data_IF_023856957105
#
_entry.id   IF_023856957105
#
_cell.length_a   1.000
_cell.length_b   1.000
_cell.length_c   1.000
_cell.angle_alpha   90.00
_cell.angle_beta   90.00
_cell.angle_gamma   90.00
#
_symmetry.space_group_name_H-M   'P 1'
#
loop_
_entity.id
_entity.type
_entity.pdbx_description
1 polymer ?
#
# COMPACT_ATOMS: atom_id res chain seq x y z
N UNK A 1 -38.31 11.48 -3.37
CA UNK A 1 -37.68 10.41 -3.07
C UNK A 1 -37.51 10.06 -1.34
N UNK A 2 -36.80 9.48 -0.85
CA UNK A 2 -36.30 9.22 0.53
C UNK A 2 -34.48 9.10 0.44
N UNK A 3 -33.89 9.45 1.18
CA UNK A 3 -32.59 10.12 1.72
C UNK A 3 -31.89 8.69 0.84
N UNK A 4 -32.43 7.75 1.51
CA UNK A 4 -31.93 5.73 1.71
C UNK A 4 -32.20 5.68 -0.53
N UNK A 5 -33.10 6.01 -1.17
CA UNK A 5 -33.45 5.83 -1.98
C UNK A 5 -32.52 6.46 -3.30
N UNK A 6 -32.58 7.55 -3.10
CA UNK A 6 -31.39 8.98 -3.51
C UNK A 6 -30.23 8.38 -3.11
N UNK A 7 -29.34 7.71 -2.12
CA UNK A 7 -28.41 6.72 -1.82
C UNK A 7 -28.11 6.03 -2.54
N UNK A 8 -28.89 5.30 -2.92
CA UNK A 8 -28.63 3.83 -3.78
C UNK A 8 -28.72 4.19 -5.27
N UNK A 9 -29.33 4.70 -5.87
CA UNK A 9 -29.38 5.69 -7.04
C UNK A 9 -28.10 6.08 -7.47
N UNK A 10 -27.43 7.12 -6.24
CA UNK A 10 -26.13 7.48 -6.62
C UNK A 10 -24.97 6.45 -6.20
N UNK A 11 -25.20 5.68 -5.72
CA UNK A 11 -24.04 4.31 -5.36
C UNK A 11 -24.14 3.23 -6.28
N UNK A 12 -25.47 3.22 -7.10
CA UNK A 12 -25.83 2.48 -8.11
C UNK A 12 -25.37 3.13 -9.70
N UNK A 13 -25.63 4.51 -9.71
CA UNK A 13 -24.94 4.82 -10.64
C UNK A 13 -23.39 5.32 -11.27
N UNK A 14 -22.82 5.54 -9.88
CA UNK A 14 -21.05 5.26 -9.60
C UNK A 14 -20.93 4.07 -9.96
N UNK A 15 -21.55 2.73 -9.62
CA UNK A 15 -21.22 1.61 -9.89
C UNK A 15 -21.36 0.89 -11.68
N UNK A 16 -22.25 1.42 -11.96
CA UNK A 16 -22.60 1.56 -13.33
C UNK A 16 -21.27 2.41 -13.98
N UNK A 17 -21.47 3.33 -13.84
CA UNK A 17 -20.11 4.56 -14.21
C UNK A 17 -18.75 3.12 -14.51
N UNK A 18 -18.51 2.83 -13.32
CA UNK A 18 -16.90 1.59 -13.35
C UNK A 18 -17.29 0.85 -13.69
N UNK A 19 -18.24 0.26 -14.12
CA UNK A 19 -18.73 -1.32 -14.94
C UNK A 19 -18.33 -1.00 -16.35
N UNK A 20 -18.96 0.37 -16.85
CA UNK A 20 -18.70 0.83 -18.21
C UNK A 20 -17.36 1.05 -18.55
N UNK A 21 -16.57 1.02 -18.11
CA UNK A 21 -14.76 1.15 -17.74
C UNK A 21 -14.48 3.00 -17.55
N UNK A 22 -15.21 3.92 -17.49
CA UNK A 22 -14.90 4.93 -17.28
C UNK A 22 -13.91 5.12 -16.19
N UNK A 23 -13.03 6.27 -16.16
CA UNK A 23 -11.85 6.28 -15.70
C UNK A 23 -12.38 6.66 -14.06
N UNK A 24 -12.14 6.32 -12.60
CA UNK A 24 -12.68 6.93 -11.34
C UNK A 24 -13.25 8.38 -11.44
N UNK A 25 -11.92 8.90 -11.59
CA UNK A 25 -12.23 10.56 -11.62
C UNK A 25 -13.27 10.66 -12.21
N UNK A 26 -13.47 10.53 -13.42
CA UNK A 26 -14.68 11.25 -14.11
C UNK A 26 -16.02 10.32 -14.08
N UNK A 27 -15.93 9.37 -13.29
CA UNK A 27 -16.85 8.74 -12.88
C UNK A 27 -17.67 9.13 -11.81
N UNK A 28 -16.84 9.43 -10.82
CA UNK A 28 -17.31 9.93 -9.44
C UNK A 28 -17.82 11.78 -10.44
N UNK A 29 -16.94 12.30 -10.55
CA UNK A 29 -17.73 13.52 -11.06
C UNK A 29 -18.44 13.70 -11.73
N UNK A 30 -18.79 12.73 -12.87
CA UNK A 30 -20.21 12.82 -13.65
C UNK A 30 -21.29 12.87 -13.08
N UNK A 31 -21.10 11.72 -11.93
CA UNK A 31 -22.37 11.00 -11.24
C UNK A 31 -22.53 12.27 -10.14
N UNK A 32 -21.47 12.92 -9.47
CA UNK A 32 -22.08 14.34 -8.71
C UNK A 32 -22.57 15.09 -9.22
N UNK A 33 -21.54 15.81 -10.72
CA UNK A 33 -22.89 17.07 -11.62
C UNK A 33 -24.22 16.15 -11.93
N UNK A 34 -24.38 15.42 -12.48
CA UNK A 34 -25.63 15.09 -12.65
C UNK A 34 -26.91 14.99 -11.27
N UNK A 35 -26.30 14.52 -10.30
CA UNK A 35 -27.79 14.47 -9.38
C UNK A 35 -27.48 15.88 -8.64
N UNK A 36 -26.01 17.11 -8.84
CA UNK A 36 -26.30 18.52 -8.25
C UNK A 36 -27.36 19.08 -9.19
N UNK A 37 -27.53 18.32 -10.72
CA UNK A 37 -28.65 18.62 -11.46
C UNK A 37 -30.15 18.47 -11.76
N UNK A 38 -30.21 17.35 -10.73
CA UNK A 38 -31.69 16.68 -10.58
C UNK A 38 -31.99 17.16 -9.24
N UNK A 39 -30.77 16.85 -8.39
CA UNK A 39 -31.18 16.82 -6.69
C UNK A 39 -31.21 18.17 -5.92
N UNK A 40 -30.38 18.83 -6.80
CA UNK A 40 -29.44 20.38 -5.93
C UNK A 40 -30.28 21.54 -6.24
N UNK A 41 -30.12 22.81 -6.11
CA UNK A 41 -30.97 24.64 -6.56
C UNK A 41 -29.38 24.45 -7.48
N UNK A 42 -30.07 25.13 -8.71
CA UNK A 42 -29.47 25.05 -10.22
C UNK A 42 -28.07 26.07 -9.65
N UNK A 43 -28.33 27.15 -8.86
CA UNK A 43 -26.97 27.66 -8.16
C UNK A 43 -25.91 26.70 -7.72
N UNK A 44 -26.35 25.66 -7.64
CA UNK A 44 -24.53 24.50 -6.72
C UNK A 44 -24.11 24.58 -7.60
N UNK A 45 -24.41 24.48 -9.18
CA UNK A 45 -23.76 23.97 -10.36
C UNK A 45 -22.67 24.65 -10.82
N UNK A 46 -22.34 26.28 -10.12
CA UNK A 46 -21.95 27.27 -10.02
C UNK A 46 -20.62 26.87 -9.48
N UNK A 47 -21.12 26.00 -8.42
CA UNK A 47 -19.75 25.74 -7.36
C UNK A 47 -19.14 24.62 -7.51
N UNK A 48 -19.30 24.00 -8.57
CA UNK A 48 -18.32 22.65 -9.15
C UNK A 48 -16.38 23.43 -9.41
N UNK A 49 -16.85 24.03 -9.60
CA UNK A 49 -15.44 24.49 -10.33
C UNK A 49 -14.74 25.19 -9.17
N UNK A 50 -15.00 26.37 -8.43
CA UNK A 50 -14.71 26.32 -7.16
C UNK A 50 -14.22 25.25 -6.30
N UNK A 51 -15.21 24.13 -6.14
CA UNK A 51 -14.90 23.66 -5.16
C UNK A 51 -14.42 22.66 -5.53
N UNK A 52 -14.03 21.76 -6.86
CA UNK A 52 -12.50 21.42 -7.24
C UNK A 52 -11.23 21.79 -7.22
N UNK A 53 -11.02 23.11 -7.33
CA UNK A 53 -10.37 24.18 -7.32
C UNK A 53 -9.42 24.28 -5.59
N UNK A 54 -10.53 24.57 -4.96
CA UNK A 54 -10.02 24.62 -3.98
C UNK A 54 -9.50 23.54 -2.81
N UNK A 55 -10.46 22.37 -3.25
CA UNK A 55 -9.26 20.79 -2.88
C UNK A 55 -8.41 20.60 -3.25
N UNK A 56 -8.25 20.71 -4.75
CA UNK A 56 -6.61 20.46 -5.38
C UNK A 56 -5.85 21.78 -5.14
N UNK A 57 -6.04 23.06 -4.69
CA UNK A 57 -4.87 23.77 -4.73
C UNK A 57 -4.68 23.69 -3.15
N UNK A 58 -4.89 22.99 -2.28
CA UNK A 58 -4.28 22.47 -1.10
C UNK A 58 -2.83 22.48 -0.66
N UNK A 59 -2.15 22.74 0.22
CA UNK A 59 -0.72 22.51 0.85
C UNK A 59 -0.49 21.26 1.14
N UNK A 60 -1.74 20.03 1.57
CA UNK A 60 -1.04 18.61 1.75
C UNK A 60 -1.13 17.83 0.49
N UNK A 61 -2.12 18.49 -1.01
CA UNK A 61 -2.15 17.40 -1.85
C UNK A 61 -0.85 17.75 -2.36
N UNK A 62 0.17 18.92 -2.17
CA UNK A 62 1.82 18.50 -2.65
C UNK A 62 2.13 17.76 -2.36
N UNK A 63 2.08 17.51 -1.47
CA UNK A 63 2.69 16.02 -0.38
C UNK A 63 2.62 14.71 -1.38
N UNK A 64 1.17 14.34 -2.26
CA UNK A 64 1.13 13.31 -3.02
C UNK A 64 2.25 13.41 -4.40
N UNK A 65 2.36 14.57 -5.15
CA UNK A 65 3.13 15.05 -6.77
C UNK A 65 4.80 14.25 -5.78
N UNK A 66 5.25 14.93 -4.86
CA UNK A 66 6.21 14.66 -4.18
C UNK A 66 7.00 13.52 -3.97
N UNK A 67 5.89 12.70 -3.07
CA UNK A 67 6.57 11.09 -2.30
C UNK A 67 6.34 10.16 -4.01
N UNK A 68 5.34 10.28 -5.02
CA UNK A 68 5.21 10.04 -5.73
C UNK A 68 6.76 10.06 -6.70
N UNK A 69 7.43 11.22 -6.82
CA UNK A 69 8.27 11.66 -7.27
C UNK A 69 9.66 11.08 -6.88
N UNK A 70 9.50 10.81 -5.59
CA UNK A 70 10.80 9.92 -4.80
C UNK A 70 10.35 8.74 -4.99
N UNK A 71 9.22 8.09 -5.02
CA UNK A 71 9.42 6.53 -5.14
C UNK A 71 9.47 6.17 -6.98
N UNK A 72 9.02 7.06 -7.42
CA UNK A 72 9.33 6.80 -9.15
C UNK A 72 10.80 6.72 -9.09
N UNK A 73 11.72 8.00 -8.42
CA UNK A 73 13.21 8.05 -8.77
C UNK A 73 13.91 6.64 -8.67
N UNK A 74 13.27 6.57 -7.11
CA UNK A 74 14.18 4.77 -6.60
C UNK A 74 13.34 3.89 -7.01
N UNK A 75 12.50 3.97 -7.43
CA UNK A 75 11.89 2.87 -8.37
C UNK A 75 12.55 2.69 -9.89
N UNK A 76 13.02 3.53 -10.30
CA UNK A 76 14.08 3.31 -11.77
C UNK A 76 15.32 2.92 -11.53
N UNK A 77 15.81 3.27 -10.42
CA UNK A 77 17.24 3.00 -9.87
C UNK A 77 17.89 1.52 -9.65
N UNK A 78 18.59 1.30 -9.35
CA UNK A 78 19.42 -0.28 -8.81
C UNK A 78 19.14 -0.31 -7.84
N UNK A 79 18.40 0.45 -7.03
CA UNK A 79 18.20 0.35 -5.80
C UNK A 79 17.56 -1.05 -4.86
N UNK A 80 16.83 -1.53 -5.45
CA UNK A 80 16.22 -2.70 -4.98
C UNK A 80 17.17 -3.58 -5.06
N UNK A 81 17.69 -4.12 -6.40
CA UNK A 81 18.54 -4.85 -6.58
C UNK A 81 19.84 -4.70 -5.18
N UNK A 82 20.50 -3.58 -5.33
CA UNK A 82 21.10 -3.19 -4.17
C UNK A 82 21.22 -3.83 -2.50
N UNK A 83 19.72 -3.10 -2.20
CA UNK A 83 18.93 -3.27 -1.12
C UNK A 83 18.93 -4.75 -0.62
N UNK A 84 17.96 -5.64 -2.09
CA UNK A 84 18.48 -7.00 -2.08
C UNK A 84 19.46 -7.83 -1.61
N UNK A 85 20.80 -7.54 -2.17
CA UNK A 85 21.87 -8.22 -2.41
C UNK A 85 22.65 -7.95 -1.22
N UNK A 86 22.47 -6.49 -0.36
CA UNK A 86 23.09 -6.34 0.84
C UNK A 86 22.11 -6.90 2.05
N UNK A 87 21.04 -7.11 1.99
CA UNK A 87 20.50 -7.14 3.07
C UNK A 87 20.51 -9.43 3.12
N UNK A 88 20.91 -9.60 1.78
CA UNK A 88 20.72 -11.07 1.17
C UNK A 88 22.08 -11.68 2.29
N UNK A 89 23.07 -10.76 2.35
CA UNK A 89 24.51 -11.34 3.09
C UNK A 89 24.24 -11.33 4.13
N UNK A 90 23.29 -9.93 4.93
CA UNK A 90 23.39 -9.89 6.47
C UNK A 90 22.31 -11.41 7.06
N UNK A 91 21.39 -11.62 6.05
CA UNK A 91 20.75 -12.93 6.22
C UNK A 91 21.14 -13.83 6.02
N UNK A 92 22.47 -14.61 5.83
CA UNK A 92 22.55 -15.83 5.36
C UNK A 92 22.64 -16.76 6.64
N UNK A 93 22.30 -15.98 8.06
CA UNK A 93 23.07 -16.76 9.32
C UNK A 93 21.62 -17.53 9.65
N UNK A 94 20.30 -16.73 8.78
CA UNK A 94 19.26 -17.27 9.19
C UNK A 94 18.71 -18.66 8.40
N UNK A 95 17.59 -19.56 8.69
CA UNK A 95 17.54 -21.00 7.91
C UNK A 95 16.54 -19.38 7.07
N UNK A 96 16.89 -20.22 5.43
CA UNK A 96 15.54 -19.54 4.63
C UNK A 96 16.53 -18.28 4.14
N UNK A 97 16.96 -17.43 4.96
CA UNK A 97 17.58 -16.30 5.29
C UNK A 97 17.46 -15.33 3.55
N UNK A 98 17.28 -15.99 2.18
CA UNK A 98 16.72 -15.59 1.30
C UNK A 98 15.46 -15.26 1.44
N UNK A 99 14.68 -15.72 1.74
CA UNK A 99 13.05 -15.30 1.87
C UNK A 99 13.11 -14.40 2.89
N UNK A 100 13.84 -14.58 3.88
CA UNK A 100 13.83 -13.40 4.81
C UNK A 100 14.11 -12.08 4.63
N UNK A 101 15.47 -11.90 3.61
CA UNK A 101 15.92 -10.71 3.09
C UNK A 101 15.06 -10.49 2.43
N UNK A 102 14.70 -10.98 1.50
CA UNK A 102 12.83 -10.50 0.70
C UNK A 102 12.30 -9.69 1.27
N UNK A 103 11.19 -10.28 2.77
CA UNK A 103 10.69 -9.68 3.15
C UNK A 103 11.16 -8.24 3.87
N UNK A 104 12.48 -8.40 4.11
CA UNK A 104 13.25 -6.85 4.68
C UNK A 104 13.00 -6.05 3.57
N UNK A 105 13.73 -6.21 2.38
CA UNK A 105 13.86 -5.88 1.27
C UNK A 105 13.16 -4.78 0.89
N UNK A 106 11.93 -6.29 0.50
CA UNK A 106 10.54 -5.42 0.08
C UNK A 106 10.09 -4.45 1.26
N UNK A 107 10.39 -4.76 2.74
CA UNK A 107 9.71 -3.83 3.48
C UNK A 107 10.27 -2.01 3.59
N UNK A 108 11.78 -2.07 3.45
CA UNK A 108 12.45 -1.39 3.39
C UNK A 108 12.43 -0.07 2.21
N UNK A 109 12.20 -1.25 0.89
CA UNK A 109 12.05 -0.63 -0.09
C UNK A 109 10.68 0.24 -0.12
N UNK A 110 9.61 -0.70 0.53
CA UNK A 110 8.36 -0.14 0.01
C UNK A 110 8.03 1.34 0.73
N UNK A 111 8.58 1.45 2.23
CA UNK A 111 8.95 2.49 3.02
C UNK A 111 9.18 3.93 2.19
N UNK A 112 10.24 3.07 1.29
CA UNK A 112 10.91 4.23 0.41
C UNK A 112 10.16 4.87 -0.55
N UNK A 113 9.39 3.67 -1.43
CA UNK A 113 8.71 4.05 -2.88
C UNK A 113 7.57 4.83 -2.48
N UNK A 114 6.91 4.17 -1.43
CA UNK A 114 5.35 4.36 -1.03
C UNK A 114 4.34 3.83 -2.42
N UNK A 115 4.30 3.06 -3.01
CA UNK A 115 3.83 2.54 -4.46
C UNK A 115 4.09 0.77 -4.39
N UNK A 116 3.50 -0.37 -3.79
CA UNK A 116 3.47 -1.25 -3.89
C UNK A 116 3.45 -2.41 -5.07
N UNK A 117 3.08 -1.77 -6.16
CA UNK A 117 3.42 -2.30 -7.69
C UNK A 117 4.70 -2.29 -8.05
N UNK A 118 5.23 -0.54 -7.78
CA UNK A 118 6.75 -0.08 -7.66
C UNK A 118 7.46 -1.29 -7.07
N UNK A 119 7.23 -1.49 -6.19
CA UNK A 119 8.08 -2.21 -4.90
C UNK A 119 8.46 -4.07 -5.74
N UNK A 120 7.01 -4.67 -5.92
CA UNK A 120 6.76 -5.85 -6.81
C UNK A 120 7.91 -6.07 -7.70
N UNK A 121 7.68 -4.57 -8.38
CA UNK A 121 8.62 -4.84 -9.85
C UNK A 121 10.33 -4.17 -9.73
N UNK A 122 10.71 -3.66 -8.83
CA UNK A 122 11.92 -3.25 -8.20
C UNK A 122 12.87 -4.55 -7.56
N UNK A 123 11.70 -5.17 -6.34
CA UNK A 123 12.25 -6.54 -5.99
C UNK A 123 12.41 -7.63 -6.32
N UNK A 124 11.26 -7.74 -7.26
CA UNK A 124 10.61 -9.20 -7.93
C UNK A 124 11.89 -9.11 -9.01
N UNK A 125 12.33 -7.79 -9.65
CA UNK A 125 13.26 -8.46 -11.12
C UNK A 125 14.57 -9.17 -10.61
N UNK A 126 15.13 -8.44 -9.17
CA UNK A 126 16.30 -9.11 -8.96
C UNK A 126 16.05 -10.50 -7.79
N UNK A 127 14.93 -10.53 -7.31
CA UNK A 127 14.70 -11.25 -6.35
C UNK A 127 14.17 -12.85 -6.51
N UNK A 128 13.41 -12.99 -7.32
CA UNK A 128 12.32 -13.89 -7.85
C UNK A 128 14.17 -14.83 -8.56
N UNK A 129 14.21 -14.28 -9.60
CA UNK A 129 15.86 -15.02 -10.11
C UNK A 129 16.58 -15.96 -9.72
N UNK A 130 17.13 -14.94 -7.98
CA UNK A 130 18.06 -15.59 -7.64
C UNK A 130 17.42 -16.30 -6.80
N UNK A 131 16.23 -16.39 -5.72
CA UNK A 131 15.67 -17.21 -4.88
C UNK A 131 15.17 -18.76 -6.10
N UNK A 132 14.50 -18.65 -6.94
CA UNK A 132 14.61 -19.59 -7.96
C UNK A 132 16.19 -20.17 -8.50
N UNK A 133 17.16 -19.95 -8.69
CA UNK A 133 18.28 -20.31 -8.85
C UNK A 133 19.29 -20.69 -7.19
N UNK A 134 18.84 -20.75 -6.52
CA UNK A 134 18.79 -20.87 -4.98
C UNK A 134 18.07 -22.42 -4.62
N UNK A 135 17.16 -22.64 -5.71
CA UNK A 135 15.93 -23.68 -5.19
C UNK A 135 14.69 -24.00 -5.46
N UNK A 136 14.34 -22.60 -4.27
CA UNK A 136 13.49 -21.93 -3.99
C UNK A 136 11.78 -22.14 -5.03
N UNK A 137 10.82 -22.67 -4.36
CA UNK A 137 9.89 -22.90 -5.27
C UNK A 137 9.11 -21.68 -6.26
N UNK A 138 9.19 -22.01 -7.61
CA UNK A 138 8.77 -20.96 -8.19
C UNK A 138 7.46 -19.97 -7.55
N UNK A 139 6.21 -20.63 -7.50
CA UNK A 139 5.21 -20.14 -6.37
C UNK A 139 5.43 -19.09 -5.17
N UNK A 140 6.91 -20.22 -4.44
CA UNK A 140 6.78 -19.37 -3.36
C UNK A 140 8.05 -17.77 -3.62
N UNK A 141 8.60 -17.99 -4.50
CA UNK A 141 9.54 -17.15 -4.86
C UNK A 141 8.67 -16.02 -5.60
N UNK A 142 7.82 -16.48 -6.49
CA UNK A 142 6.48 -15.24 -6.83
C UNK A 142 5.64 -14.68 -6.03
N UNK A 143 4.94 -15.43 -4.91
CA UNK A 143 4.42 -15.29 -3.57
C UNK A 143 4.83 -13.97 -2.55
N UNK A 144 6.19 -14.33 -2.24
CA UNK A 144 6.56 -13.73 -0.92
C UNK A 144 7.12 -12.32 -1.12
N UNK A 145 7.43 -12.42 -3.00
CA UNK A 145 7.62 -11.10 -3.21
C UNK A 145 5.90 -10.41 -3.76
N UNK A 146 4.84 -10.74 -3.93
CA UNK A 146 3.81 -10.35 -4.11
C UNK A 146 3.09 -10.06 -3.09
N UNK A 147 3.70 -10.58 -1.82
CA UNK A 147 2.89 -9.92 -0.67
C UNK A 147 3.74 -9.17 0.09
N UNK A 148 5.05 -9.12 -0.25
CA UNK A 148 6.22 -8.16 0.58
C UNK A 148 6.14 -7.24 0.01
N UNK A 149 5.99 -6.97 -0.91
CA UNK A 149 5.30 -5.27 -2.01
C UNK A 149 4.01 -4.92 -1.37
N UNK A 150 2.98 -5.54 -0.62
CA UNK A 150 2.09 -4.83 -0.43
C UNK A 150 2.42 -3.88 0.49
N UNK A 151 3.46 -4.16 1.47
CA UNK A 151 3.96 -3.49 2.84
C UNK A 151 4.06 -2.20 2.52
N UNK A 152 4.20 -1.72 1.21
CA UNK A 152 4.22 -0.05 0.66
C UNK A 152 3.02 0.96 0.64
N UNK A 153 1.81 -0.20 0.66
CA UNK A 153 0.74 0.27 1.59
C UNK A 153 0.84 1.24 3.25
N UNK A 154 1.28 0.03 3.83
CA UNK A 154 1.07 0.57 4.96
C UNK A 154 2.56 1.32 5.94
N UNK A 155 3.22 0.80 5.27
CA UNK A 155 4.67 1.37 6.03
C UNK A 155 5.34 2.82 5.60
N UNK A 156 5.32 3.38 6.34
CA UNK A 156 5.38 4.80 5.98
C UNK A 156 6.49 5.36 5.40
N UNK A 157 6.77 6.63 4.59
CA UNK A 157 5.98 7.34 3.75
C UNK A 157 4.52 6.65 2.56
N UNK A 158 3.51 6.36 3.09
CA UNK A 158 3.14 5.69 1.82
C UNK A 158 1.47 6.77 1.19
N UNK A 159 1.32 6.10 0.05
CA UNK A 159 0.85 7.35 -0.64
C UNK A 159 -0.91 7.19 -0.23
N UNK A 160 -1.29 5.80 0.13
CA UNK A 160 -2.45 5.14 0.35
C UNK A 160 -2.64 5.63 2.16
N UNK A 161 -2.31 6.05 2.84
CA UNK A 161 -2.00 6.35 3.95
C UNK A 161 -2.22 8.01 4.21
N UNK A 162 -1.62 8.77 2.54
CA UNK A 162 -1.96 10.63 2.98
C UNK A 162 -3.26 10.33 2.22
N UNK A 163 -3.87 9.40 0.95
CA UNK A 163 -4.94 9.75 0.63
C UNK A 163 -6.46 9.29 1.78
N UNK A 164 -5.95 7.91 2.81
CA UNK A 164 -7.09 8.16 4.14
C UNK A 164 -6.87 9.70 4.85
N UNK A 165 -5.78 9.75 4.91
CA UNK A 165 -5.72 10.86 6.24
C UNK A 165 -6.54 11.72 5.33
N UNK A 166 -6.12 12.50 4.11
CA UNK A 166 -6.98 13.63 3.34
C UNK A 166 -8.27 13.23 3.42
N UNK A 167 -9.11 11.69 3.48
CA UNK A 167 -10.80 11.83 2.81
C UNK A 167 -11.26 11.49 4.33
N UNK A 168 -10.12 10.81 5.31
CA UNK A 168 -11.14 10.82 6.96
C UNK A 168 -10.67 12.10 7.64
N UNK A 169 -9.95 13.25 6.92
CA UNK A 169 -9.46 14.18 7.72
C UNK A 169 -8.74 14.50 8.82
N UNK A 170 -8.14 13.03 8.89
CA UNK A 170 -7.21 12.64 10.43
C UNK A 170 -5.93 13.11 10.19
N UNK A 171 -5.19 13.37 11.22
CA UNK A 171 -3.72 13.23 11.36
C UNK A 171 -2.95 12.56 9.97
N UNK A 172 -2.23 13.05 8.87
CA UNK A 172 -1.24 12.24 8.54
C UNK A 172 0.02 11.50 9.21
N UNK A 173 0.28 12.31 10.51
CA UNK A 173 1.20 11.92 11.20
C UNK A 173 1.11 10.85 12.25
N UNK A 174 -0.05 10.93 12.77
CA UNK A 174 -0.56 9.98 13.33
C UNK A 174 -0.66 8.81 12.67
N UNK A 175 -1.33 8.46 11.67
CA UNK A 175 -1.60 7.76 10.75
C UNK A 175 0.05 6.74 9.71
N UNK A 176 0.93 7.35 9.68
CA UNK A 176 2.13 6.89 9.56
C UNK A 176 2.77 6.22 10.84
N UNK A 177 2.72 7.11 12.48
CA UNK A 177 3.15 6.26 13.03
C UNK A 177 2.18 4.99 13.79
N UNK A 178 0.88 5.22 13.62
CA UNK A 178 0.04 3.92 13.92
C UNK A 178 0.06 2.85 12.67
N UNK A 179 0.99 2.79 11.45
CA UNK A 179 1.10 1.99 10.49
C UNK A 179 2.57 1.24 10.76
N UNK A 180 3.71 1.19 11.72
CA UNK A 180 4.78 0.99 12.29
C UNK A 180 4.05 -0.02 12.77
N UNK A 181 3.40 0.10 14.08
CA UNK A 181 3.77 -1.17 14.58
C UNK A 181 2.62 -2.30 14.17
N UNK A 182 1.79 -2.30 13.22
CA UNK A 182 1.17 -3.57 12.46
C UNK A 182 1.93 -3.73 10.97
N UNK A 183 2.87 -2.69 10.73
CA UNK A 183 3.74 -3.18 9.68
C UNK A 183 4.89 -4.37 9.93
N UNK A 184 5.36 -3.48 11.37
CA UNK A 184 6.83 -4.64 11.82
C UNK A 184 5.69 -5.77 12.19
N UNK A 185 4.69 -6.58 12.74
CA UNK A 185 3.68 -7.50 12.70
C UNK A 185 3.80 -8.02 11.60
N UNK A 186 3.67 -7.85 10.72
CA UNK A 186 3.49 -8.21 8.98
C UNK A 186 4.64 -8.05 8.55
N UNK A 187 5.64 -8.12 8.50
CA UNK A 187 7.17 -8.00 8.12
C UNK A 187 7.84 -9.20 9.03
N UNK A 188 7.18 -9.85 10.47
CA UNK A 188 7.78 -10.77 11.31
C UNK A 188 6.81 -11.88 10.91
N UNK A 189 5.35 -11.76 11.23
CA UNK A 189 4.67 -13.17 10.46
C UNK A 189 5.10 -13.70 8.59
N UNK A 190 5.19 -12.64 7.80
CA UNK A 190 5.79 -13.44 6.90
C UNK A 190 7.36 -13.78 7.11
N UNK A 191 8.17 -13.22 7.31
CA UNK A 191 9.37 -13.97 8.10
C UNK A 191 9.35 -15.20 8.45
N UNK A 192 8.84 -15.20 9.35
CA UNK A 192 7.88 -16.59 10.78
C UNK A 192 7.81 -17.72 9.63
N UNK A 193 6.75 -17.37 8.31
CA UNK A 193 6.23 -18.04 7.43
C UNK A 193 7.31 -18.39 6.79
N UNK A 194 8.00 -17.52 6.24
CA UNK A 194 8.97 -18.29 5.02
C UNK A 194 10.19 -18.83 5.57
N UNK A 195 10.55 -18.76 6.50
CA UNK A 195 11.66 -19.86 7.27
C UNK A 195 11.08 -21.22 7.62
N UNK A 196 9.71 -21.33 7.71
CA UNK A 196 8.83 -22.32 7.83
C UNK A 196 8.98 -22.60 7.14
N UNK A 197 8.32 -22.39 6.00
CA UNK A 197 8.62 -23.12 4.21
C UNK A 197 9.92 -23.35 3.76
N UNK A 198 10.78 -22.30 4.13
CA UNK A 198 12.14 -23.13 3.82
C UNK A 198 12.70 -24.27 4.31
N UNK A 199 11.85 -24.43 5.83
CA UNK A 199 12.58 -25.80 6.40
C UNK A 199 11.74 -26.64 6.21
N UNK A 200 10.10 -26.53 5.17
CA UNK A 200 9.57 -27.93 4.87
C UNK A 200 10.13 -28.11 3.37
N UNK A 201 10.55 -27.13 2.34
CA UNK A 201 10.87 -27.48 1.13
C UNK A 201 12.39 -28.07 1.45
N UNK A 202 13.43 -27.54 2.52
CA UNK A 202 14.76 -28.19 2.65
C UNK A 202 14.61 -29.42 3.08
N UNK A 203 13.45 -29.98 4.24
CA UNK A 203 13.12 -31.18 4.40
C UNK A 203 13.16 -32.18 3.09
N UNK A 204 11.84 -31.69 2.30
CA UNK A 204 11.67 -32.81 1.77
C UNK A 204 13.12 -33.04 0.19
N UNK A 205 13.64 -31.67 0.21
CA UNK A 205 14.69 -31.88 -0.53
C UNK A 205 16.10 -32.83 0.39
N UNK A 206 15.86 -32.66 0.75
CA UNK A 206 17.14 -33.42 2.10
C UNK A 206 16.49 -35.26 1.71
N UNK A 207 14.97 -35.61 2.16
CA UNK A 207 14.32 -36.84 1.78
C UNK A 207 14.44 -37.31 0.92
N UNK A 208 14.26 -36.26 -0.88
CA UNK A 208 14.39 -37.26 -1.90
C UNK A 208 15.92 -37.56 -2.16
N UNK A 209 16.76 -36.42 -1.68
CA UNK A 209 18.42 -37.07 -1.89
C UNK A 209 18.70 -38.37 -0.78
N UNK A 210 18.15 -38.21 0.15
CA UNK A 210 18.24 -39.66 1.06
C UNK A 210 17.98 -40.57 0.09
N UNK A 211 17.20 -40.84 -1.04
CA UNK A 211 15.98 -41.95 -1.44
C UNK A 211 16.55 -42.25 -3.21
N UNK A 212 17.73 -41.62 -3.09
CA UNK A 212 18.42 -41.52 -4.33
C UNK A 212 18.33 -40.26 -5.65
N UNK A 213 17.33 -39.10 -5.20
CA UNK A 213 16.89 -38.46 -6.03
C UNK A 213 18.17 -37.18 -6.30
N UNK A 214 18.11 -36.18 -7.16
CA UNK A 214 18.66 -35.16 -7.81
C UNK A 214 19.41 -34.18 -6.49
N UNK A 215 20.53 -33.62 -6.37
CA UNK A 215 21.00 -32.59 -5.40
C UNK A 215 20.25 -31.53 -5.61
N UNK A 216 19.39 -30.41 -4.82
CA UNK A 216 18.80 -29.42 -4.85
C UNK A 216 19.67 -28.31 -4.28
N UNK A 217 19.70 -27.41 -4.94
CA UNK A 217 20.54 -26.08 -4.17
C UNK A 217 20.20 -25.23 -3.20
N UNK A 218 18.85 -25.90 -2.94
CA UNK A 218 18.49 -25.61 -1.23
C UNK A 218 19.21 -26.08 0.00
N UNK A 219 20.13 -27.17 -0.28
CA UNK A 219 20.92 -28.00 0.61
C UNK A 219 22.12 -27.16 0.47
N UNK A 220 22.48 -26.15 -0.53
CA UNK A 220 23.73 -25.81 -0.05
C UNK A 220 23.54 -24.42 0.65
N UNK A 221 24.53 -24.67 2.08
CA UNK A 221 24.88 -23.24 2.71
C UNK A 221 25.69 -22.48 1.79
N UNK A 222 25.27 -21.17 1.97
CA UNK A 222 26.37 -20.47 1.57
C UNK A 222 26.50 -19.46 3.14
N UNK A 223 27.72 -19.56 3.15
CA UNK A 223 28.84 -19.01 4.22
C UNK A 223 29.33 -17.65 3.81
N UNK A 224 28.82 -16.51 4.37
CA UNK A 224 29.10 -15.45 4.07
C UNK A 224 30.33 -14.70 5.60
N UNK A 225 31.43 -14.44 5.07
CA UNK A 225 32.24 -13.61 6.04
C UNK A 225 31.53 -12.27 6.35
N UNK A 226 32.41 -12.11 7.90
CA UNK A 226 32.29 -10.71 8.46
C UNK A 226 32.40 -9.31 7.17
N UNK A 227 33.59 -9.49 6.80
CA UNK A 227 33.82 -8.81 5.71
C UNK A 227 33.21 -8.56 4.56
N UNK A 228 32.34 -9.28 3.61
CA UNK A 228 31.71 -9.11 2.90
C UNK A 228 30.07 -8.65 4.13
N UNK A 229 30.05 -8.75 4.81
CA UNK A 229 28.82 -8.18 5.38
C UNK A 229 28.92 -6.62 5.53
N UNK A 230 30.30 -6.50 6.50
CA UNK A 230 30.40 -4.87 6.26
C UNK A 230 30.95 -4.76 5.13
N UNK A 231 31.04 -4.95 4.08
CA UNK A 231 31.06 -4.57 2.60
C UNK A 231 29.79 -4.26 1.99
N UNK A 232 28.82 -4.35 2.22
CA UNK A 232 27.53 -4.93 2.20
C UNK A 232 26.51 -3.77 2.52
N UNK A 233 27.11 -3.08 3.82
CA UNK A 233 26.45 -1.58 4.53
C UNK A 233 26.42 -0.57 3.65
N UNK A 234 27.28 -0.38 3.12
CA UNK A 234 27.59 1.26 1.55
C UNK A 234 26.74 1.10 1.16
N UNK A 235 25.94 0.25 0.45
CA UNK A 235 24.79 0.00 -0.18
C UNK A 235 23.16 0.19 0.21
N UNK A 236 23.02 0.25 1.73
CA UNK A 236 22.21 -0.06 2.23
C UNK A 236 21.84 1.41 2.78
N UNK A 237 23.08 2.20 3.51
CA UNK A 237 23.14 3.11 4.42
C UNK A 237 22.15 4.71 3.42
N UNK A 238 22.22 4.67 2.44
CA UNK A 238 22.17 6.08 1.74
C UNK A 238 20.31 6.23 1.68
N UNK A 239 19.95 4.71 1.92
CA UNK A 239 18.45 4.22 2.30
C UNK A 239 17.83 4.12 3.36
N UNK A 240 18.58 3.96 4.45
CA UNK A 240 18.37 3.74 5.69
C UNK A 240 18.34 5.56 6.22
N UNK A 241 19.95 6.39 5.68
CA UNK A 241 19.88 7.94 5.78
C UNK A 241 18.43 8.29 5.16
N UNK A 242 17.94 8.30 4.24
CA UNK A 242 17.12 8.75 3.61
C UNK A 242 15.98 8.49 4.34
N UNK A 243 15.19 7.15 4.67
CA UNK A 243 14.07 6.81 5.74
C UNK A 243 14.21 7.71 6.99
N UNK A 244 15.09 7.22 7.92
CA UNK A 244 15.52 7.94 9.07
C UNK A 244 15.69 9.45 9.14
N UNK A 245 16.13 10.32 7.65
CA UNK A 245 15.96 11.73 7.83
C UNK A 245 14.70 12.21 7.50
N UNK A 246 13.51 11.58 6.60
CA UNK A 246 12.18 11.95 6.50
C UNK A 246 11.59 11.55 7.87
N UNK A 247 11.88 10.54 8.21
CA UNK A 247 11.33 10.60 9.72
C UNK A 247 11.30 11.39 10.60
N UNK A 248 12.70 11.31 11.11
CA UNK A 248 13.12 12.40 11.99
C UNK A 248 12.65 13.45 11.80
N UNK A 249 12.14 14.04 10.48
CA UNK A 249 12.15 15.38 10.16
C UNK A 249 10.88 16.04 10.31
N UNK A 250 9.88 15.01 10.40
CA UNK A 250 8.24 14.52 10.36
C UNK A 250 8.22 14.18 11.67
N UNK A 251 8.43 13.75 12.18
CA UNK A 251 8.26 13.38 13.94
C UNK A 251 8.92 14.16 15.02
N UNK A 252 9.86 15.20 14.67
CA UNK A 252 10.64 15.56 15.74
C UNK A 252 10.18 17.28 15.30
N UNK A 253 8.71 17.45 14.63
CA UNK A 253 8.02 18.80 14.69
C UNK A 253 9.64 19.85 13.98
N UNK A 254 10.66 19.26 13.26
CA UNK A 254 11.25 20.14 12.42
C UNK A 254 10.36 20.35 10.97
N UNK A 255 9.71 19.78 10.68
CA UNK A 255 9.01 20.35 9.34
C UNK A 255 7.85 19.72 8.81
N UNK A 256 6.97 20.15 8.61
CA UNK A 256 5.73 19.74 7.67
C UNK A 256 6.01 18.30 7.29
N UNK A 257 4.49 17.58 6.93
CA UNK A 257 4.31 16.48 5.88
C UNK A 257 4.46 16.93 4.49
N UNK A 258 4.07 17.71 4.33
CA UNK A 258 4.72 18.30 2.60
C UNK A 258 6.10 18.84 2.60
N UNK A 259 6.73 19.89 3.57
CA UNK A 259 8.16 20.01 3.42
C UNK A 259 8.99 18.41 4.01
N UNK A 260 8.67 17.87 4.45
CA UNK A 260 9.32 16.24 4.50
C UNK A 260 9.29 15.72 2.97
N UNK A 261 7.97 15.65 2.55
CA UNK A 261 7.62 15.26 1.37
C UNK A 261 8.80 15.95 0.45
N UNK A 262 8.85 17.44 0.29
CA UNK A 262 10.03 18.19 -0.66
C UNK A 262 11.48 17.63 -0.20
N UNK A 263 11.80 17.86 0.86
CA UNK A 263 12.96 17.06 1.22
C UNK A 263 13.34 15.80 1.00
N UNK A 264 12.70 14.98 1.36
CA UNK A 264 12.33 13.39 0.80
C UNK A 264 13.08 13.11 -0.95
N UNK A 265 12.03 13.49 -1.57
CA UNK A 265 12.06 14.34 -3.06
C UNK A 265 13.32 14.25 -3.49
N UNK A 266 13.91 15.51 -3.10
CA UNK A 266 14.96 16.33 -3.48
C UNK A 266 16.21 15.32 -2.92
N UNK A 267 16.11 14.62 -1.64
CA UNK A 267 17.51 13.81 -1.17
C UNK A 267 17.44 12.55 -2.10
N UNK A 268 16.39 11.83 -2.39
CA UNK A 268 16.25 10.72 -3.73
C UNK A 268 16.62 11.16 -4.73
N UNK A 269 16.72 12.65 -5.17
CA UNK A 269 17.09 12.71 -6.32
C UNK A 269 18.34 12.99 -6.25
N UNK A 270 19.04 13.58 -5.31
CA UNK A 270 20.47 13.86 -5.03
C UNK A 270 21.07 12.22 -4.83
N UNK A 271 20.70 11.18 -4.17
CA UNK A 271 21.04 9.95 -4.00
C UNK A 271 21.19 8.99 -5.44
N UNK A 272 20.16 9.50 -6.11
CA UNK A 272 19.63 8.68 -7.74
C UNK A 272 20.97 9.00 -8.26
N UNK A 273 21.04 10.67 -8.56
CA UNK A 273 22.00 11.32 -9.55
C UNK A 273 23.35 10.48 -8.96
N UNK A 274 24.00 11.06 -7.84
CA UNK A 274 24.98 10.54 -6.92
C UNK A 274 25.44 9.24 -7.27
N UNK A 275 24.70 8.14 -6.37
CA UNK A 275 25.06 6.95 -6.85
C UNK A 275 24.69 5.94 -7.83
N UNK A 276 23.90 6.46 -8.47
CA UNK A 276 23.21 5.64 -9.78
C UNK A 276 23.53 6.33 -10.96
N UNK A 277 24.18 7.32 -11.20
CA UNK A 277 24.84 8.65 -11.91
C UNK A 277 23.63 8.42 -13.03
N UNK A 278 22.49 8.68 -12.51
CA UNK A 278 20.90 8.69 -13.32
C UNK A 278 20.93 10.50 -13.27
N UNK A 279 21.24 11.28 -13.94
CA UNK A 279 21.29 12.67 -14.37
C UNK A 279 21.07 13.13 -15.82
N UNK A 280 20.64 12.36 -16.78
CA UNK A 280 20.87 12.43 -18.13
C UNK A 280 19.58 13.09 -18.43
N UNK A 281 19.28 13.52 -19.27
CA UNK A 281 17.41 14.06 -19.47
C UNK A 281 17.02 13.04 -19.84
N UNK A 282 17.09 12.10 -20.62
CA UNK A 282 16.79 10.63 -20.97
C UNK A 282 16.79 9.90 -20.32
N UNK A 283 17.15 9.57 -19.14
CA UNK A 283 16.84 8.85 -17.36
C UNK A 283 15.94 10.05 -16.89
N UNK A 284 16.17 10.78 -16.84
CA UNK A 284 15.47 11.99 -15.58
C UNK A 284 13.75 11.75 -16.53
N UNK A 285 14.11 11.95 -17.38
CA UNK A 285 12.63 12.28 -18.67
C UNK A 285 11.65 11.40 -18.20
N UNK A 286 12.03 10.16 -18.17
CA UNK A 286 10.81 9.10 -17.64
C UNK A 286 10.23 9.03 -16.37
N UNK A 287 11.23 9.27 -15.40
CA UNK A 287 11.08 9.44 -13.59
C UNK A 287 9.82 10.69 -13.70
N UNK A 288 9.63 11.96 -14.44
CA UNK A 288 9.07 13.00 -14.61
C UNK A 288 8.01 12.78 -15.19
N UNK A 289 7.54 12.12 -16.20
CA UNK A 289 6.30 11.22 -16.97
C UNK A 289 5.69 10.53 -16.17
N UNK A 290 6.45 9.75 -15.29
CA UNK A 290 5.58 8.68 -14.80
C UNK A 290 5.13 9.58 -13.35
N UNK A 291 5.80 10.52 -12.75
CA UNK A 291 5.43 11.04 -11.49
C UNK A 291 4.12 11.91 -12.00
N UNK A 292 4.33 12.75 -13.19
CA UNK A 292 3.42 13.43 -14.24
C UNK A 292 2.21 12.99 -13.75
N UNK A 293 2.35 11.32 -14.86
CA UNK A 293 1.16 10.49 -14.79
C UNK A 293 0.27 10.29 -13.05
N UNK A 294 1.02 9.84 -12.81
CA UNK A 294 0.83 9.34 -11.31
C UNK A 294 -0.28 10.22 -10.68
N UNK A 295 0.77 11.26 -10.44
CA UNK A 295 0.06 12.19 -9.76
C UNK A 295 -0.81 13.21 -10.53
N UNK A 296 -1.29 13.43 -11.57
CA UNK A 296 -2.49 14.04 -12.34
C UNK A 296 -3.88 13.02 -12.48
N UNK A 297 -3.46 11.85 -12.64
CA UNK A 297 -4.17 10.25 -11.96
C UNK A 297 -4.94 10.70 -10.61
N UNK A 298 -4.08 10.73 -9.64
CA UNK A 298 -4.61 10.95 -8.50
C UNK A 298 -5.09 12.05 -7.72
N UNK A 299 -4.46 13.43 -8.26
CA UNK A 299 -5.20 14.71 -8.35
C UNK A 299 -6.59 14.45 -8.53
N UNK A 300 -7.03 13.97 -9.95
CA UNK A 300 -7.91 13.94 -10.19
C UNK A 300 -9.28 13.21 -9.57
N UNK A 301 -8.63 12.21 -8.94
CA UNK A 301 -9.70 11.19 -8.44
C UNK A 301 -9.78 11.69 -7.19
N UNK A 302 -9.10 12.48 -6.58
CA UNK A 302 -9.26 12.81 -5.15
C UNK A 302 -9.97 14.68 -5.51
N UNK A 303 -10.10 15.53 -6.43
CA UNK A 303 -10.74 16.81 -6.83
C UNK A 303 -12.23 15.99 -6.94
N UNK A 304 -12.81 14.93 -7.63
CA UNK A 304 -14.01 14.66 -8.12
C UNK A 304 -14.54 13.78 -7.27
N UNK A 305 -13.39 12.94 -6.05
CA UNK A 305 -14.15 12.42 -5.20
C UNK A 305 -14.22 13.60 -3.98
N UNK A 306 -13.97 14.86 -3.92
CA UNK A 306 -14.32 15.66 -2.86
C UNK A 306 -15.60 16.09 -3.14
N UNK A 307 -16.02 16.24 -4.63
CA UNK A 307 -16.95 16.87 -5.43
C UNK A 307 -18.14 15.78 -4.93
N UNK A 308 -17.98 14.54 -5.20
CA UNK A 308 -18.87 13.44 -4.78
C UNK A 308 -19.02 13.22 -3.61
N UNK A 309 -18.42 13.72 -2.70
CA UNK A 309 -18.62 13.67 -1.01
C UNK A 309 -19.05 14.73 -0.81
N UNK A 310 -19.09 15.95 -0.83
CA UNK A 310 -20.05 17.02 -0.95
C UNK A 310 -21.50 16.87 -0.97
N UNK A 311 -21.65 16.20 -2.62
CA UNK A 311 -22.82 16.08 -3.31
C UNK A 311 -23.42 14.72 -1.74
N UNK A 312 -22.92 13.81 -1.64
CA UNK A 312 -23.65 13.05 -0.45
C UNK A 312 -23.83 13.94 1.03
N UNK A 313 -23.07 14.72 1.35
CA UNK A 313 -23.33 15.30 2.75
C UNK A 313 -24.14 16.20 2.68
N UNK A 314 -24.74 16.98 1.40
CA UNK A 314 -25.68 17.84 1.04
C UNK A 314 -27.16 17.07 1.19
N UNK A 315 -26.84 16.23 0.24
CA UNK A 315 -28.55 15.36 0.11
C UNK A 315 -28.29 14.73 1.36
N UNK A 316 -27.78 14.46 2.53
CA UNK A 316 -28.24 13.79 3.09
C UNK A 316 -27.99 12.52 3.42
N UNK A 317 -27.22 11.83 2.50
CA UNK A 317 -26.77 10.42 2.22
C UNK A 317 -26.16 9.89 3.18
N UNK A 318 -25.06 10.36 3.52
CA UNK A 318 -24.11 10.14 4.53
C UNK A 318 -24.83 9.92 5.88
N UNK A 319 -25.26 10.62 6.07
CA UNK A 319 -26.14 10.73 7.54
C UNK A 319 -27.13 9.70 7.71
N UNK A 320 -27.96 9.54 6.66
CA UNK A 320 -29.16 8.37 6.45
C UNK A 320 -28.81 7.24 6.51
N UNK A 321 -27.00 7.20 5.82
CA UNK A 321 -26.86 5.82 6.15
C UNK A 321 -26.60 5.07 7.34
N UNK A 322 -25.95 6.27 8.29
CA UNK A 322 -25.54 6.17 9.35
C UNK A 322 -26.62 6.01 10.33
N UNK A 323 -27.47 6.44 10.17
CA UNK A 323 -28.83 6.30 11.28
C UNK A 323 -29.64 5.20 10.89
N UNK A 324 -29.33 4.96 9.47
CA UNK A 324 -29.98 3.30 9.35
C UNK A 324 -29.25 2.44 9.80
N UNK A 325 -27.84 2.53 10.25
CA UNK A 325 -27.09 1.52 10.47
C UNK A 325 -27.11 1.63 11.48
N UNK A 326 -27.40 2.75 12.49
CA UNK A 326 -27.46 2.66 14.24
C UNK A 326 -28.80 2.16 14.38
N UNK A 327 -29.92 2.34 13.70
CA UNK A 327 -31.24 2.04 14.00
C UNK A 327 -31.44 0.47 13.74
N UNK A 328 -30.60 -0.12 12.94
CA UNK A 328 -30.38 -1.85 12.73
C UNK A 328 -30.11 -1.91 14.44
N UNK A 329 -29.08 -1.50 15.48
CA UNK A 329 -28.35 -1.92 16.63
C UNK A 329 -27.57 -2.65 16.59
N UNK A 330 -26.43 -2.87 14.72
CA UNK A 330 -25.92 -3.82 14.62
C UNK A 330 -24.88 -3.65 16.00
N UNK A 331 -23.88 -5.00 16.47
CA UNK A 331 -22.78 -5.27 17.43
C UNK A 331 -21.91 -4.76 16.54
N UNK A 332 -20.86 -3.49 16.54
CA UNK A 332 -19.55 -2.76 16.73
C UNK A 332 -18.96 -3.63 15.33
N UNK A 333 -19.07 -5.28 16.26
CA UNK A 333 -18.09 -5.79 15.29
C UNK A 333 -18.85 -6.23 14.14
N UNK A 334 -20.30 -6.62 13.61
CA UNK A 334 -20.75 -6.50 13.02
C UNK A 334 -21.10 -5.85 11.70
N UNK A 335 -21.30 -4.80 12.14
CA UNK A 335 -20.77 -3.80 11.31
C UNK A 335 -19.48 -3.25 10.65
N UNK A 336 -18.15 -3.83 11.30
CA UNK A 336 -17.11 -3.61 10.98
C UNK A 336 -16.93 -4.88 9.99
N UNK A 337 -16.92 -6.23 10.14
CA UNK A 337 -17.42 -7.31 9.06
C UNK A 337 -17.90 -6.87 8.02
N UNK A 338 -18.94 -6.47 8.32
CA UNK A 338 -20.07 -6.08 6.81
C UNK A 338 -18.79 -5.03 5.95
N UNK A 339 -18.72 -3.88 6.28
CA UNK A 339 -17.35 -2.62 6.18
C UNK A 339 -16.47 -3.63 5.25
N UNK A 340 -15.46 -4.23 5.87
CA UNK A 340 -14.33 -5.14 5.76
C UNK A 340 -14.51 -6.04 4.38
N UNK A 341 -16.20 -6.51 4.62
CA UNK A 341 -16.31 -7.84 3.10
C UNK A 341 -16.48 -6.80 2.14
N UNK A 342 -17.37 -6.00 2.30
CA UNK A 342 -17.49 -4.91 0.95
C UNK A 342 -16.25 -4.24 0.41
N UNK A 343 -15.43 -3.88 1.29
CA UNK A 343 -13.65 -3.32 1.13
C UNK A 343 -13.45 -4.10 0.55
N UNK A 344 -13.28 -5.33 1.00
CA UNK A 344 -12.62 -6.79 -0.26
C UNK A 344 -13.31 -7.33 -1.47
N UNK A 345 -14.18 -6.61 -1.47
CA UNK A 345 -15.15 -6.99 -2.98
C UNK A 345 -14.55 -6.07 -3.92
N UNK A 346 -14.65 -4.85 -3.24
CA UNK A 346 -14.47 -3.56 -3.86
C UNK A 346 -12.93 -3.55 -4.45
N UNK A 347 -11.65 -4.24 -3.64
CA UNK A 347 -10.59 -4.59 -3.62
C UNK A 347 -10.31 -5.33 -4.51
N UNK A 348 -11.53 -6.36 -4.88
CA UNK A 348 -11.18 -7.21 -6.12
C UNK A 348 -11.09 -6.59 -7.60
N UNK A 349 -11.64 -5.68 -7.89
CA UNK A 349 -12.02 -4.91 -9.22
C UNK A 349 -10.90 -3.50 -9.21
N UNK A 350 -10.65 -2.77 -7.99
CA UNK A 350 -10.53 -1.18 -7.52
C UNK A 350 -9.09 -1.29 -7.10
N UNK A 351 -8.53 -0.22 -7.75
CA UNK A 351 -7.18 0.18 -6.96
C UNK A 351 -7.43 0.95 -5.62
N UNK A 352 -6.42 0.96 -4.14
CA UNK A 352 -6.66 1.32 -3.20
C UNK A 352 -7.13 2.50 -2.90
N UNK A 353 -6.46 3.56 -3.45
CA UNK A 353 -7.18 4.43 -3.84
C UNK A 353 -7.98 5.01 -3.88
N UNK A 354 -8.79 4.04 -4.83
CA UNK A 354 -10.14 4.41 -5.77
C UNK A 354 -11.52 4.15 -4.62
N UNK A 355 -10.49 3.14 -4.14
CA UNK A 355 -11.57 2.59 -2.66
C UNK A 355 -11.95 3.86 -1.64
N UNK A 356 -10.72 4.10 -1.45
CA UNK A 356 -10.77 4.79 0.00
C UNK A 356 -11.28 5.99 -0.59
N UNK A 357 -11.39 6.78 -1.55
CA UNK A 357 -11.79 8.11 -2.03
C UNK A 357 -13.04 7.63 -1.98
N UNK A 358 -13.85 6.94 -2.86
CA UNK A 358 -14.99 6.75 -3.02
C UNK A 358 -15.77 6.01 -1.72
N UNK A 359 -15.27 5.03 -1.13
CA UNK A 359 -15.73 4.49 0.18
C UNK A 359 -16.02 5.23 1.33
N UNK A 360 -15.08 5.86 1.36
CA UNK A 360 -14.56 7.01 3.22
C UNK A 360 -15.48 7.87 3.50
N UNK A 361 -16.19 8.24 2.47
CA UNK A 361 -17.83 9.51 2.94
C UNK A 361 -18.92 8.73 3.45
N UNK A 362 -18.80 7.51 2.98
CA UNK A 362 -19.98 6.30 3.29
C UNK A 362 -19.66 5.97 4.69
N UNK A 363 -18.56 5.09 4.55
CA UNK A 363 -18.05 4.81 5.99
C UNK A 363 -17.92 4.88 6.85
N UNK A 364 -17.10 6.37 6.82
CA UNK A 364 -16.50 6.83 8.28
C UNK A 364 -17.68 7.02 8.98
N UNK A 365 -18.88 7.79 8.68
CA UNK A 365 -20.28 8.44 9.75
C UNK A 365 -19.98 7.37 10.94
N UNK A 366 -20.80 6.25 9.85
CA UNK A 366 -20.78 5.35 10.93
C UNK A 366 -20.19 4.73 11.77
N UNK A 367 -18.92 4.25 11.31
CA UNK A 367 -17.70 3.92 12.12
C UNK A 367 -17.84 4.83 13.31
N UNK A 368 -17.54 6.56 13.38
CA UNK A 368 -17.46 7.12 13.96
C UNK A 368 -18.81 7.13 15.16
N UNK A 369 -19.61 6.84 14.67
CA UNK A 369 -21.08 6.91 15.63
C UNK A 369 -21.16 5.81 16.45
N UNK A 370 -20.34 4.58 15.84
CA UNK A 370 -20.41 3.17 16.58
C UNK A 370 -19.20 3.10 17.55
N UNK A 371 -18.48 4.49 17.81
CA UNK A 371 -17.54 4.60 18.68
C UNK A 371 -15.75 3.94 18.14
N UNK A 372 -15.89 3.62 16.97
CA UNK A 372 -14.20 3.77 16.49
C UNK A 372 -13.33 4.20 16.40
N UNK A 373 -11.94 3.96 16.23
CA UNK A 373 -11.04 5.34 15.96
C UNK A 373 -10.85 5.07 14.79
N UNK A 374 -10.98 6.24 13.91
CA UNK A 374 -10.34 6.53 12.43
C UNK A 374 -9.22 6.25 12.11
N UNK A 375 -8.23 6.58 12.99
CA UNK A 375 -6.90 6.06 12.66
C UNK A 375 -6.63 4.70 12.80
N UNK A 376 -7.09 3.36 13.73
CA UNK A 376 -6.75 2.75 14.08
C UNK A 376 -7.67 1.54 12.66
N UNK A 377 -9.31 2.42 12.45
CA UNK A 377 -9.87 1.81 11.19
C UNK A 377 -8.89 2.35 9.77
N UNK A 378 -8.21 3.25 9.56
CA UNK A 378 -7.26 3.74 8.75
C UNK A 378 -6.23 2.62 8.22
N UNK A 379 -6.04 2.07 9.55
CA UNK A 379 -4.76 0.94 9.32
C UNK A 379 -5.46 -0.03 8.56
N UNK A 380 -6.57 -0.87 9.67
CA UNK A 380 -7.20 -2.11 9.14
C UNK A 380 -7.82 -1.74 7.71
N UNK A 381 -7.94 -0.81 7.31
CA UNK A 381 -8.64 -0.70 5.96
C UNK A 381 -7.20 -0.89 5.14
N UNK A 382 -6.15 -0.51 5.19
CA UNK A 382 -4.68 -0.50 4.60
C UNK A 382 -4.40 -1.71 4.41
N UNK A 383 -4.73 -2.83 5.41
CA UNK A 383 -3.94 -4.15 5.21
C UNK A 383 -5.31 -4.79 4.47
N UNK A 384 -6.43 -4.47 4.63
CA UNK A 384 -7.30 -5.06 3.89
C UNK A 384 -7.28 -4.57 2.27
N UNK A 385 -6.72 -3.45 1.75
CA UNK A 385 -6.32 -2.69 0.58
C UNK A 385 -5.11 -3.82 0.30
N UNK A 386 -4.19 -4.27 1.02
CA UNK A 386 -2.94 -4.91 0.79
C UNK A 386 -3.40 -6.43 -0.04
N UNK A 387 -4.18 -7.26 0.98
CA UNK A 387 -4.67 -8.39 0.86
C UNK A 387 -5.95 -8.03 -1.00
N UNK A 388 -6.04 -6.89 -1.41
CA UNK A 388 -7.28 -6.85 -2.12
C UNK A 388 -5.96 -6.59 -3.94
N UNK A 389 -3.99 -5.89 -3.42
CA UNK A 389 -3.61 -6.01 -4.62
C UNK A 389 -2.85 -7.76 -5.20
N UNK A 390 -3.19 -8.83 -4.18
CA UNK A 390 -2.69 -10.43 -4.16
C UNK A 390 -3.75 -11.06 -4.02
N UNK A 391 -4.59 -11.01 -4.14
CA UNK A 391 -5.92 -12.13 -4.12
C UNK A 391 -6.70 -11.95 -5.20
N UNK A 392 -6.90 -13.21 -5.94
CA UNK A 392 -7.32 -13.14 -7.69
C UNK A 392 -9.30 -12.36 -7.11
N UNK A 393 -9.96 -11.88 -8.36
CA UNK A 393 -9.65 -12.31 -9.74
C UNK A 393 -8.61 -11.24 -10.64
N UNK A 394 -8.00 -9.94 -9.66
CA UNK A 394 -7.49 -8.82 -10.62
C UNK A 394 -5.73 -9.02 -9.50
N UNK A 395 -5.71 -8.82 -8.79
CA UNK A 395 -4.37 -8.96 -7.91
C UNK A 395 -3.11 -7.67 -8.58
N UNK A 396 -3.58 -6.87 -8.66
CA UNK A 396 -2.12 -6.22 -9.35
C UNK A 396 -0.75 -6.65 -9.53
N UNK A 397 -0.42 -6.92 -8.21
CA UNK A 397 0.55 -7.83 -7.55
C UNK A 397 1.20 -8.70 -8.15
N UNK A 398 0.41 -9.60 -8.40
CA UNK A 398 0.59 -11.04 -9.46
C UNK A 398 0.66 -10.94 -10.75
N UNK A 399 0.19 -9.92 -11.82
CA UNK A 399 0.32 -9.55 -12.98
C UNK A 399 1.89 -8.96 -12.78
N UNK A 400 2.09 -7.52 -12.02
CA UNK A 400 3.51 -7.34 -11.98
C UNK A 400 4.58 -8.86 -11.59
N UNK A 401 4.23 -9.73 -11.11
CA UNK A 401 4.97 -10.54 -11.01
C UNK A 401 4.76 -11.51 -12.08
N UNK A 402 3.92 -11.58 -12.58
CA UNK A 402 3.54 -12.27 -14.21
C UNK A 402 4.34 -11.69 -15.24
N UNK A 403 4.61 -10.38 -15.01
CA UNK A 403 5.10 -9.34 -16.12
C UNK A 403 6.93 -9.99 -15.95
N UNK A 404 7.44 -9.90 -14.78
CA UNK A 404 8.55 -10.34 -14.20
C UNK A 404 9.13 -11.82 -14.91
N UNK A 405 8.17 -12.68 -14.72
CA UNK A 405 8.62 -14.18 -14.38
C UNK A 405 7.65 -14.87 -15.66
N UNK A 406 7.23 -14.57 -16.94
CA UNK A 406 6.35 -14.88 -17.59
C UNK A 406 6.25 -16.41 -17.85
N UNK A 407 6.86 -16.88 -17.28
CA UNK A 407 7.40 -18.52 -17.13
C UNK A 407 6.36 -19.12 -16.32
N UNK A 408 6.45 -18.40 -14.59
CA UNK A 408 5.57 -19.17 -13.68
C UNK A 408 4.12 -19.41 -14.16
N UNK A 409 3.30 -20.42 -14.29
CA UNK A 409 2.11 -20.55 -14.05
C UNK A 409 1.73 -19.41 -13.01
N UNK A 410 0.20 -18.80 -14.07
CA UNK A 410 -0.56 -17.85 -13.12
C UNK A 410 -0.87 -18.63 -11.76
N UNK A 411 -1.63 -20.02 -11.46
CA UNK A 411 -1.85 -20.59 -10.75
C UNK A 411 -0.87 -20.92 -9.46
N UNK A 412 0.27 -20.65 -10.01
CA UNK A 412 1.37 -21.00 -9.13
C UNK A 412 1.34 -19.73 -8.11
N UNK A 413 1.77 -18.28 -8.95
CA UNK A 413 1.80 -17.26 -8.12
C UNK A 413 0.35 -17.35 -6.84
N UNK A 414 -0.74 -17.80 -7.68
CA UNK A 414 -1.85 -17.75 -6.78
C UNK A 414 -1.90 -18.31 -5.94
N UNK A 415 -1.68 -19.54 -5.66
CA UNK A 415 -0.94 -20.37 -4.77
C UNK A 415 0.20 -19.97 -4.00
N UNK A 416 0.75 -19.31 -4.25
CA UNK A 416 2.09 -18.84 -3.15
C UNK A 416 1.58 -17.40 -2.50
N UNK A 417 0.94 -17.31 -3.66
CA UNK A 417 0.17 -15.38 -2.02
C UNK A 417 -0.32 -16.09 -1.32
N UNK A 418 -1.64 -16.73 -1.74
CA UNK A 418 -3.15 -17.50 -0.77
C UNK A 418 -2.20 -17.19 0.83
N UNK A 419 -1.30 -18.06 1.48
CA UNK A 419 -0.56 -18.17 2.62
C UNK A 419 -0.54 -17.14 3.05
N UNK A 420 -0.21 -16.12 2.45
CA UNK A 420 0.15 -14.59 2.72
C UNK A 420 -0.85 -13.68 2.87
N UNK A 421 -2.40 -13.97 2.29
CA UNK A 421 -3.24 -12.86 2.50
C UNK A 421 -4.03 -13.91 3.73
N UNK A 422 -3.69 -15.19 4.25
CA UNK A 422 -4.48 -15.75 5.31
C UNK A 422 -3.41 -14.80 6.65
N UNK A 423 -2.18 -14.63 6.29
CA UNK A 423 -1.29 -13.84 7.60
C UNK A 423 -2.21 -12.70 7.84
N UNK A 424 -2.11 -11.73 6.55
CA UNK A 424 -3.24 -10.46 6.49
C UNK A 424 -4.22 -10.69 7.70
N UNK A 425 -4.73 -11.86 7.41
CA UNK A 425 -6.04 -11.90 7.84
C UNK A 425 -5.87 -11.98 9.73
N UNK A 426 -4.40 -12.55 9.96
CA UNK A 426 -4.01 -13.18 11.30
C UNK A 426 -3.94 -11.34 11.85
N UNK A 427 -3.17 -11.18 10.99
CA UNK A 427 -2.77 -9.29 11.28
C UNK A 427 -3.88 -8.94 11.50
N UNK A 428 -5.43 -8.47 10.79
CA UNK A 428 -6.74 -8.06 11.35
C UNK A 428 -6.96 -8.77 12.43
N UNK A 429 -7.52 -9.70 12.42
CA UNK A 429 -8.01 -10.52 14.23
C UNK A 429 -6.74 -10.12 15.22
N UNK A 430 -5.37 -9.68 14.87
CA UNK A 430 -4.54 -9.32 16.27
C UNK A 430 -4.75 -7.78 16.39
N UNK A 431 -5.47 -7.13 15.54
CA UNK A 431 -5.60 -5.40 15.65
C UNK A 431 -6.96 -5.42 15.89
N UNK A 432 -7.71 -6.12 16.23
CA UNK A 432 -9.53 -5.94 16.33
C UNK A 432 -9.09 -6.56 18.15
N UNK A 433 -7.97 -7.48 18.26
CA UNK A 433 -8.20 -8.05 19.60
C UNK A 433 -7.12 -6.72 20.46
N UNK A 434 -6.09 -6.44 19.84
CA UNK A 434 -5.23 -5.69 20.52
C UNK A 434 -4.86 -4.63 19.69
N UNK A 435 -5.98 -3.12 19.82
CA UNK A 435 -5.96 -1.84 19.10
C UNK A 435 -4.88 -1.30 19.13
N UNK A 436 -4.23 -1.46 20.61
CA UNK A 436 -3.11 -0.78 21.00
C UNK A 436 -1.51 -1.15 20.20
N UNK A 437 -1.67 -2.16 18.98
CA UNK A 437 -0.71 -2.20 18.20
C UNK A 437 -0.68 -1.26 17.29
N UNK A 438 -2.05 -0.66 16.83
CA UNK A 438 -1.48 0.60 15.74
C UNK A 438 -1.90 1.42 16.69
N UNK A 439 -2.84 2.07 17.94
CA UNK A 439 -2.43 2.80 18.43
C UNK A 439 -1.74 3.52 19.85
N UNK A 440 -1.13 2.81 20.26
CA UNK A 440 0.28 2.82 21.58
C UNK A 440 1.00 3.90 20.76
N UNK A 441 1.77 3.63 19.54
CA UNK A 441 3.08 4.66 19.07
C UNK A 441 2.30 6.30 18.76
N UNK A 442 1.03 6.03 18.60
CA UNK A 442 0.97 7.68 18.19
C UNK A 442 0.34 8.41 19.07
N UNK A 443 -0.15 7.25 20.45
CA UNK A 443 -0.19 7.89 21.59
C UNK A 443 0.49 8.50 22.64
N UNK A 444 1.79 7.39 22.17
CA UNK A 444 2.98 8.16 23.28
C UNK A 444 3.60 9.35 22.81
N UNK A 445 3.60 9.43 21.42
CA UNK A 445 4.08 10.68 20.67
C UNK A 445 3.32 11.86 21.06
N UNK A 446 2.01 12.02 20.85
CA UNK A 446 1.34 13.13 20.94
C UNK A 446 0.59 13.42 21.90
N UNK A 447 0.95 12.26 23.34
CA UNK A 447 0.28 12.79 24.65
C UNK A 447 0.75 14.00 25.46
N UNK A 448 2.09 14.47 24.71
CA UNK A 448 2.87 15.61 25.28
C UNK A 448 1.95 17.22 25.04
#
# INVERSE_FOLDING_TARGET
>A
MGTVEIGLLYGGATLVALFAGLPIAFALGAVAVVFMYFFMPAASLDTVTQNVYEEMASITMLTIPLFILKGAAIGRSRAGSDLYSALHVWMGRVPGGLGVANVFACALFAAMAGSSPATCSAIGSAGIPEMRRRGYSPGFAAGIIAAGGTLGILLPPSITLILYAVAAEQSLGRLFLAGIGPGVLMVVLFAIYAVARYRQEKAAATAAYAQGGTWSELLRTDTFTARERFAAIPRVLPFVILLIGVMFALYGGIATPSETAGLGAVLALVMVAGIYRIWRPAQVGPILMSTLRESTMLMMIIGMSLLYSYVMSYLHISQGAAEWIVGMQLSKWVLLAAILALVVVLGFFLPPVSIILMTAPVILPPLKAAGFDLIWFGIIMSIVMEMGLIHPPVGLNIFVIKNIAPDIPLRDVVMGVLPFVGLMLVSILALCLVPGLATWLPTAVYAG
#
